data_IF_139296996818
#
_entry.id   IF_139296996818
#
_cell.length_a   1.000
_cell.length_b   1.000
_cell.length_c   1.000
_cell.angle_alpha   90.00
_cell.angle_beta   90.00
_cell.angle_gamma   90.00
#
_symmetry.space_group_name_H-M   'P 1'
#
loop_
_entity.id
_entity.type
_entity.pdbx_description
1 polymer ?
#
# COMPACT_ATOMS: atom_id res chain seq x y z
N UNK A 1 -62.77 -4.93 9.26
CA UNK A 1 -62.77 -3.93 9.47
C UNK A 1 -62.19 -3.18 9.12
N UNK A 2 -61.73 -2.53 7.27
CA UNK A 2 -62.42 -0.70 7.16
C UNK A 2 -62.52 0.06 8.04
N UNK A 3 -62.59 0.82 7.94
CA UNK A 3 -62.68 1.53 6.74
C UNK A 3 -61.38 3.07 6.64
N UNK A 4 -61.25 4.17 5.97
CA UNK A 4 -61.60 4.85 4.95
C UNK A 4 -60.60 6.20 5.59
N UNK A 5 -60.51 7.32 4.61
CA UNK A 5 -60.68 7.71 3.69
C UNK A 5 -59.57 8.65 2.36
N UNK A 6 -59.55 9.04 1.54
CA UNK A 6 -60.29 9.10 0.24
C UNK A 6 -59.21 9.28 -1.03
N UNK A 7 -60.03 8.63 -2.09
CA UNK A 7 -60.05 8.51 -3.32
C UNK A 7 -60.14 9.61 -4.15
N UNK A 8 -58.98 10.63 -4.12
CA UNK A 8 -59.59 10.97 -5.64
C UNK A 8 -58.62 11.15 -6.82
N UNK A 9 -59.79 10.88 -7.85
CA UNK A 9 -59.23 10.16 -9.10
C UNK A 9 -59.83 11.36 -10.38
N UNK A 10 -58.80 11.98 -10.74
CA UNK A 10 -59.43 12.64 -12.03
C UNK A 10 -58.22 12.51 -13.38
N UNK A 11 -58.87 11.68 -14.09
CA UNK A 11 -58.69 11.48 -14.99
C UNK A 11 -56.89 11.65 -16.12
N UNK A 12 -56.39 10.77 -16.59
CA UNK A 12 -56.47 9.82 -18.26
C UNK A 12 -56.69 11.37 -18.85
N UNK A 13 -55.11 12.09 -19.65
CA UNK A 13 -55.00 11.88 -20.52
C UNK A 13 -54.09 10.70 -21.65
N UNK A 14 -54.80 10.01 -22.47
CA UNK A 14 -54.49 8.88 -23.10
C UNK A 14 -53.48 9.55 -24.10
N UNK A 15 -53.27 9.11 -24.98
CA UNK A 15 -52.14 8.82 -26.41
C UNK A 15 -50.63 9.41 -26.82
N UNK A 16 -49.82 8.14 -27.00
CA UNK A 16 -48.74 8.00 -27.87
C UNK A 16 -47.42 8.39 -27.36
N UNK A 17 -46.84 7.06 -27.57
CA UNK A 17 -45.60 6.99 -27.59
C UNK A 17 -44.21 7.24 -27.71
N UNK A 18 -43.83 6.04 -26.77
CA UNK A 18 -42.37 5.86 -27.06
C UNK A 18 -41.75 4.95 -25.86
N UNK A 19 -41.80 3.66 -25.35
CA UNK A 19 -41.32 2.67 -24.89
C UNK A 19 -39.45 2.83 -25.15
N UNK A 20 -39.05 4.01 -24.40
CA UNK A 20 -37.51 3.65 -24.26
C UNK A 20 -36.97 2.72 -23.06
N UNK A 21 -37.07 1.39 -23.19
CA UNK A 21 -36.73 0.31 -23.12
C UNK A 21 -34.95 0.96 -22.56
N UNK A 22 -35.05 1.44 -21.24
CA UNK A 22 -33.65 1.71 -20.66
C UNK A 22 -32.73 0.49 -20.74
N UNK A 23 -32.30 -0.13 -21.64
CA UNK A 23 -31.23 -1.12 -21.17
C UNK A 23 -30.27 -0.51 -20.90
N UNK A 24 -29.89 -1.68 -19.63
CA UNK A 24 -28.51 -0.79 -18.56
C UNK A 24 -27.70 -1.25 -19.19
N UNK A 25 -27.20 -0.49 -19.69
CA UNK A 25 -25.61 0.14 -20.45
C UNK A 25 -24.55 -0.70 -19.66
N UNK A 26 -24.17 -1.55 -20.28
CA UNK A 26 -23.28 -2.03 -19.68
C UNK A 26 -21.90 -0.78 -19.28
N UNK A 27 -21.57 -1.10 -17.62
CA UNK A 27 -20.85 -0.02 -17.07
C UNK A 27 -19.81 0.08 -17.90
N UNK A 28 -19.42 1.50 -18.46
CA UNK A 28 -17.79 1.37 -19.35
C UNK A 28 -16.69 1.30 -18.11
N UNK A 29 -16.22 0.23 -18.93
CA UNK A 29 -14.77 0.29 -18.29
C UNK A 29 -13.89 1.11 -18.28
N UNK A 30 -13.10 1.89 -16.72
CA UNK A 30 -12.35 2.38 -16.38
C UNK A 30 -10.90 2.27 -16.87
N UNK A 31 -10.05 2.58 -18.28
CA UNK A 31 -9.00 2.64 -17.89
C UNK A 31 -8.21 4.14 -18.34
N UNK A 32 -7.21 4.01 -17.27
CA UNK A 32 -6.80 4.88 -17.13
C UNK A 32 -5.93 5.43 -17.75
N UNK A 33 -5.69 6.70 -17.96
CA UNK A 33 -4.59 7.36 -18.85
C UNK A 33 -4.09 8.52 -18.53
N UNK A 34 -4.35 9.40 -17.39
CA UNK A 34 -3.78 10.16 -16.75
C UNK A 34 -3.84 9.76 -15.31
N UNK A 35 -3.23 10.46 -14.21
CA UNK A 35 -3.36 10.52 -12.89
C UNK A 35 -4.61 10.82 -12.57
N UNK A 36 -5.38 11.70 -12.85
CA UNK A 36 -6.64 12.41 -12.97
C UNK A 36 -7.58 10.81 -12.82
N UNK A 37 -7.27 10.08 -13.62
CA UNK A 37 -8.21 8.89 -13.35
C UNK A 37 -8.03 7.80 -12.39
N UNK A 38 -7.03 8.49 -11.18
CA UNK A 38 -7.05 7.20 -10.12
C UNK A 38 -7.26 7.81 -8.73
N UNK A 39 -7.53 9.18 -8.84
CA UNK A 39 -7.54 9.75 -7.88
C UNK A 39 -8.92 9.67 -7.12
N UNK A 40 -10.17 9.09 -7.89
CA UNK A 40 -11.34 8.75 -7.25
C UNK A 40 -11.56 7.56 -6.69
N UNK A 41 -10.33 6.48 -7.02
CA UNK A 41 -10.25 5.65 -6.25
C UNK A 41 -9.39 4.76 -5.74
N UNK A 42 -8.03 6.52 -5.10
CA UNK A 42 -7.11 6.41 -4.12
C UNK A 42 -7.23 5.47 -2.89
N UNK A 43 -8.49 6.26 -2.40
CA UNK A 43 -8.84 5.70 -0.71
C UNK A 43 -9.26 4.52 -0.78
N UNK A 44 -9.77 3.77 -1.73
CA UNK A 44 -10.21 2.21 -2.15
C UNK A 44 -9.13 1.45 -2.00
N UNK A 45 -8.32 1.99 -3.67
CA UNK A 45 -6.77 1.13 -3.86
C UNK A 45 -5.99 1.19 -2.09
N UNK A 46 -6.03 1.92 -1.53
CA UNK A 46 -5.27 2.20 -0.20
C UNK A 46 -5.48 1.79 0.66
N UNK A 47 -6.96 1.46 1.06
CA UNK A 47 -7.61 0.58 1.62
C UNK A 47 -7.25 -0.91 1.69
N UNK A 48 -7.75 -1.35 0.72
CA UNK A 48 -7.36 -2.49 -0.42
C UNK A 48 -5.55 -3.18 -0.69
N UNK A 49 -5.25 -2.19 -0.58
CA UNK A 49 -3.81 -2.47 -0.62
C UNK A 49 -2.81 -2.54 0.81
N UNK A 50 -3.46 -2.19 1.67
CA UNK A 50 -2.71 -2.69 2.75
C UNK A 50 -3.84 -3.74 3.31
N UNK A 51 -5.05 -4.09 3.36
CA UNK A 51 -5.36 -5.79 3.53
C UNK A 51 -4.25 -6.65 2.33
N UNK A 52 -5.02 -6.45 1.35
CA UNK A 52 -4.48 -8.06 0.13
C UNK A 52 -3.24 -7.28 -0.21
N UNK A 53 -2.90 -7.97 -1.05
CA UNK A 53 -1.51 -8.41 -1.91
C UNK A 53 -2.22 -7.35 -3.25
N UNK A 54 -1.01 -6.91 -4.27
CA UNK A 54 -1.08 -6.05 -5.48
C UNK A 54 -2.16 -6.75 -6.31
N UNK A 55 -1.61 -7.76 -6.25
CA UNK A 55 -2.33 -8.74 -7.64
C UNK A 55 -3.98 -9.04 -7.41
N UNK A 56 -4.31 -9.05 -5.92
CA UNK A 56 -5.40 -9.34 -5.25
C UNK A 56 -6.32 -7.89 -5.47
N UNK A 57 -5.86 -6.82 -5.19
CA UNK A 57 -6.02 -5.58 -5.33
C UNK A 57 -6.41 -5.44 -6.83
N UNK A 58 -6.14 -5.41 -7.76
CA UNK A 58 -6.19 -5.47 -9.28
C UNK A 58 -7.67 -6.18 -9.70
N UNK A 59 -7.59 -7.62 -9.24
CA UNK A 59 -8.93 -8.43 -9.61
C UNK A 59 -9.73 -7.66 -8.87
N UNK A 60 -9.40 -7.40 -7.75
CA UNK A 60 -10.64 -6.38 -6.49
C UNK A 60 -11.59 -4.98 -8.02
N UNK A 61 -10.02 -4.18 -8.38
CA UNK A 61 -10.95 -3.42 -9.07
C UNK A 61 -11.30 -3.34 -10.03
N UNK A 62 -10.58 -4.40 -10.77
CA UNK A 62 -11.24 -4.86 -12.52
C UNK A 62 -12.73 -5.66 -12.08
N UNK A 63 -13.24 -6.72 -11.07
CA UNK A 63 -14.15 -6.71 -10.75
C UNK A 63 -15.70 -5.59 -10.38
N UNK A 64 -14.81 -4.98 -8.74
CA UNK A 64 -15.96 -4.52 -8.12
C UNK A 64 -16.14 -2.66 -8.60
N UNK A 65 -15.27 -2.59 -9.51
CA UNK A 65 -15.39 -0.52 -9.59
C UNK A 65 -14.75 -0.17 -11.18
N UNK A 66 -14.80 -1.72 -11.98
CA UNK A 66 -14.66 -1.74 -13.27
C UNK A 66 -13.03 -1.23 -14.08
N UNK A 67 -12.35 -0.86 -13.09
CA UNK A 67 -10.80 -0.03 -13.33
C UNK A 67 -10.19 -1.25 -13.31
N UNK A 68 -9.57 -1.65 -14.56
CA UNK A 68 -8.38 -2.16 -15.10
C UNK A 68 -7.33 -1.59 -15.34
N UNK A 69 -6.39 -1.49 -14.74
CA UNK A 69 -5.04 -1.24 -14.80
C UNK A 69 -3.85 -2.04 -14.95
N UNK A 70 -2.74 -2.13 -15.69
CA UNK A 70 -1.49 -2.84 -15.46
C UNK A 70 -0.98 -3.11 -13.84
N UNK A 71 -0.35 -3.92 -13.46
CA UNK A 71 0.49 -4.55 -12.44
C UNK A 71 1.25 -2.94 -12.33
N UNK A 72 2.10 -2.82 -13.37
CA UNK A 72 3.17 -1.76 -13.60
C UNK A 72 2.64 -0.20 -13.25
N UNK A 73 1.40 0.20 -13.60
CA UNK A 73 0.91 1.51 -13.44
C UNK A 73 0.09 1.28 -11.54
N UNK A 74 -0.23 0.70 -11.45
CA UNK A 74 -0.96 0.42 -10.11
C UNK A 74 0.69 0.94 -9.09
N UNK A 75 1.68 -0.04 -9.51
CA UNK A 75 2.84 0.30 -8.86
C UNK A 75 3.33 1.60 -8.49
N UNK A 76 3.27 2.27 -9.73
CA UNK A 76 3.78 3.87 -10.06
C UNK A 76 2.63 4.47 -9.32
N UNK A 77 1.65 4.59 -8.95
CA UNK A 77 0.54 5.23 -8.25
C UNK A 77 0.45 5.05 -6.86
N UNK A 78 1.26 3.69 -6.17
CA UNK A 78 1.00 3.20 -5.41
C UNK A 78 2.58 4.00 -4.74
N UNK A 79 3.33 4.43 -5.62
CA UNK A 79 4.82 4.75 -5.41
C UNK A 79 4.24 6.87 -5.48
N UNK A 80 3.47 6.76 -6.28
CA UNK A 80 3.18 8.05 -6.22
C UNK A 80 2.16 8.65 -4.85
N UNK A 81 1.76 7.69 -4.26
CA UNK A 81 0.76 8.02 -3.24
C UNK A 81 1.23 8.17 -1.53
N UNK A 82 2.68 7.45 -1.75
CA UNK A 82 3.59 7.03 -0.57
C UNK A 82 2.80 5.69 -0.02
N UNK A 83 1.97 4.62 -0.15
CA UNK A 83 1.37 3.70 0.15
C UNK A 83 2.51 2.86 0.50
N UNK A 84 3.80 2.55 -0.16
CA UNK A 84 4.88 1.61 -0.51
C UNK A 84 5.35 1.10 1.06
N UNK A 85 4.90 1.72 1.91
CA UNK A 85 5.50 1.83 3.20
C UNK A 85 4.97 0.38 4.17
N UNK A 86 4.34 -0.19 3.42
CA UNK A 86 3.65 -1.47 3.82
C UNK A 86 4.79 -2.64 4.32
N UNK A 87 5.79 -2.88 4.13
CA UNK A 87 7.15 -3.69 3.32
C UNK A 87 8.19 -2.90 3.72
N UNK A 88 9.44 -3.38 4.83
CA UNK A 88 10.63 -2.85 4.92
C UNK A 88 11.47 -3.34 3.78
N UNK A 89 11.86 -2.35 3.24
CA UNK A 89 12.79 -2.06 2.21
C UNK A 89 14.12 -2.16 2.05
N UNK A 90 14.73 -3.00 1.11
CA UNK A 90 16.01 -3.52 1.00
C UNK A 90 17.11 -2.21 1.56
N UNK A 91 16.89 -1.04 0.98
CA UNK A 91 17.52 -0.27 1.39
C UNK A 91 17.60 0.38 2.88
N UNK A 92 16.44 0.01 3.53
CA UNK A 92 16.15 0.25 4.83
C UNK A 92 16.79 -0.77 6.22
N UNK A 93 17.12 -2.00 5.23
CA UNK A 93 17.75 -3.42 5.48
C UNK A 93 18.96 -2.93 6.11
N UNK A 94 19.70 -2.64 4.68
CA UNK A 94 20.62 -1.90 4.33
C UNK A 94 21.50 -1.18 5.26
N UNK A 95 20.18 0.00 5.68
CA UNK A 95 20.87 1.17 6.80
C UNK A 95 20.71 0.95 7.80
N UNK A 96 19.78 -0.12 8.43
CA UNK A 96 20.14 -1.05 9.99
C UNK A 96 21.18 -1.98 10.06
N UNK A 97 21.54 -2.38 8.87
CA UNK A 97 22.68 -3.20 9.12
C UNK A 97 23.96 -2.42 9.30
N UNK A 98 24.25 -1.42 8.68
CA UNK A 98 25.24 -0.42 8.74
C UNK A 98 25.31 0.44 9.94
N UNK A 99 24.40 0.21 10.14
CA UNK A 99 24.17 1.17 12.05
C UNK A 99 24.38 0.36 12.83
N UNK A 100 23.76 -1.09 12.60
CA UNK A 100 24.40 -2.03 13.58
C UNK A 100 25.80 -2.23 13.66
N UNK A 101 26.66 -2.61 12.41
CA UNK A 101 27.98 -2.90 12.60
C UNK A 101 28.54 -1.72 13.08
N UNK A 102 28.47 -0.39 12.90
CA UNK A 102 29.02 0.87 13.31
C UNK A 102 28.97 0.72 15.05
N UNK A 103 27.87 0.58 15.27
CA UNK A 103 27.71 0.85 17.13
C UNK A 103 28.19 -0.84 17.62
N UNK A 104 28.21 -1.78 17.41
CA UNK A 104 29.34 -2.68 17.42
C UNK A 104 30.39 -2.80 17.14
N UNK A 105 30.96 -1.79 16.52
CA UNK A 105 32.37 -1.69 16.18
C UNK A 105 32.95 -0.17 17.39
N UNK A 106 31.91 0.10 17.97
CA UNK A 106 32.45 1.36 18.51
C UNK A 106 32.74 0.41 19.95
N UNK A 107 33.17 1.83 20.65
CA UNK A 107 33.90 0.97 22.26
C UNK A 107 33.12 2.27 23.58
N UNK A 108 32.54 1.80 23.91
CA UNK A 108 32.07 0.43 24.43
C UNK A 108 31.10 -0.38 23.17
N UNK A 109 31.06 -1.45 22.98
CA UNK A 109 30.22 -2.17 21.87
C UNK A 109 28.94 -1.88 22.46
N UNK A 110 27.43 -1.94 21.62
CA UNK A 110 26.67 -1.62 21.64
C UNK A 110 25.31 -2.33 21.07
N UNK A 111 24.45 -2.99 21.71
CA UNK A 111 23.52 -3.50 21.04
C UNK A 111 22.77 -2.53 20.18
N UNK A 112 21.49 -3.01 19.66
CA UNK A 112 20.98 -1.71 18.71
C UNK A 112 19.60 -2.43 18.44
N UNK A 113 18.69 -1.77 18.81
CA UNK A 113 17.53 -2.17 18.41
C UNK A 113 16.79 -1.13 17.65
N UNK A 114 15.82 -1.46 16.54
CA UNK A 114 15.46 -0.53 15.75
C UNK A 114 13.59 -0.74 15.41
N UNK A 115 13.14 0.74 15.39
CA UNK A 115 11.84 1.65 14.78
C UNK A 115 11.66 1.89 13.91
N UNK A 116 11.19 1.37 13.08
CA UNK A 116 10.93 1.83 11.42
C UNK A 116 9.38 2.09 10.79
N UNK A 117 9.08 3.27 10.76
CA UNK A 117 7.72 3.93 10.93
C UNK A 117 6.76 3.54 11.82
N UNK A 118 7.38 3.88 13.39
CA UNK A 118 6.75 3.44 14.42
C UNK A 118 6.54 2.13 14.71
N UNK A 119 7.11 1.10 14.00
CA UNK A 119 7.21 -0.62 14.13
C UNK A 119 8.24 -1.14 14.47
N UNK A 120 8.61 -1.79 15.32
CA UNK A 120 9.80 -2.65 15.65
C UNK A 120 10.27 -3.55 14.67
N UNK A 121 11.54 -3.48 14.55
CA UNK A 121 11.86 -4.60 13.65
C UNK A 121 12.22 -5.57 14.79
N UNK A 122 12.12 -6.76 13.90
CA UNK A 122 12.88 -7.76 14.57
C UNK A 122 14.02 -8.07 13.76
N UNK A 123 15.09 -8.32 15.16
CA UNK A 123 16.52 -8.49 15.01
C UNK A 123 16.94 -10.00 14.01
N UNK A 124 15.82 -10.81 14.20
CA UNK A 124 15.59 -12.13 13.00
C UNK A 124 15.53 -11.74 11.44
N UNK A 125 14.67 -10.38 11.43
CA UNK A 125 14.87 -9.78 9.83
C UNK A 125 15.52 -9.68 9.32
N UNK A 126 16.41 -8.44 10.35
CA UNK A 126 17.54 -8.33 9.74
C UNK A 126 18.79 -9.08 9.55
N UNK A 127 18.58 -9.95 10.29
CA UNK A 127 19.99 -11.24 10.12
C UNK A 127 19.84 -11.95 9.24
N UNK A 128 18.46 -12.32 8.86
CA UNK A 128 17.67 -12.93 7.58
C UNK A 128 18.15 -12.11 6.37
N UNK A 129 17.80 -10.85 6.22
CA UNK A 129 18.42 -10.21 5.10
C UNK A 129 19.74 -10.31 4.75
N UNK A 130 20.65 -9.77 5.89
CA UNK A 130 21.91 -9.48 5.61
C UNK A 130 22.41 -11.14 4.87
N UNK A 131 21.99 -12.15 5.65
CA UNK A 131 22.50 -13.83 5.01
C UNK A 131 22.11 -13.34 3.68
N UNK A 132 21.41 -13.10 3.13
CA UNK A 132 20.66 -13.13 1.76
C UNK A 132 21.54 -12.21 0.60
N UNK A 133 22.02 -10.85 1.51
CA UNK A 133 22.46 -10.01 0.65
C UNK A 133 23.75 -10.88 0.29
N UNK A 134 24.77 -10.30 2.16
CA UNK A 134 25.94 -11.28 1.53
C UNK A 134 26.19 -12.54 0.33
N UNK A 135 24.84 -13.72 0.53
CA UNK A 135 25.14 -14.67 -0.73
C UNK A 135 24.85 -13.85 -2.10
N UNK A 136 24.21 -12.80 -2.23
CA UNK A 136 24.06 -12.16 -3.77
C UNK A 136 25.30 -11.13 -3.66
N UNK A 137 25.99 -10.80 -2.94
CA UNK A 137 27.40 -9.91 -3.34
C UNK A 137 26.61 -8.55 -3.30
N UNK A 138 25.62 -8.70 -2.45
CA UNK A 138 25.37 -7.13 -1.97
C UNK A 138 25.68 -6.01 -1.02
N UNK A 139 26.71 -6.62 -0.26
CA UNK A 139 27.09 -6.35 0.91
C UNK A 139 28.35 -7.17 1.64
N UNK A 140 29.29 -6.79 1.67
CA UNK A 140 30.94 -7.64 2.11
C UNK A 140 30.79 -7.68 3.64
N UNK A 141 31.29 -8.40 3.97
CA UNK A 141 31.91 -8.44 5.47
C UNK A 141 32.27 -7.48 5.74
N UNK A 142 33.11 -7.06 5.08
CA UNK A 142 34.27 -5.71 5.96
C UNK A 142 33.59 -4.17 5.10
N UNK A 143 32.48 -3.95 4.13
CA UNK A 143 32.65 -2.53 3.55
C UNK A 143 32.00 -1.33 4.36
N UNK A 144 33.09 -0.99 4.83
CA UNK A 144 32.67 0.83 4.92
C UNK A 144 32.11 1.76 3.90
N UNK A 145 30.57 1.62 4.52
CA UNK A 145 29.68 1.83 3.51
C UNK A 145 29.69 3.38 4.13
N UNK A 146 29.69 4.35 3.09
CA UNK A 146 29.55 5.69 2.78
C UNK A 146 28.06 6.30 3.84
N UNK A 147 27.74 7.27 4.48
CA UNK A 147 26.69 7.53 5.22
C UNK A 147 25.69 8.39 4.30
N UNK A 148 25.23 7.69 3.10
CA UNK A 148 24.77 8.80 2.98
C UNK A 148 22.78 8.52 2.19
N UNK A 149 22.63 7.20 3.13
CA UNK A 149 21.30 7.05 2.55
C UNK A 149 20.53 7.09 4.47
N UNK A 150 20.28 8.47 4.43
CA UNK A 150 19.17 8.87 5.33
C UNK A 150 17.88 8.36 5.17
N UNK A 151 17.48 7.56 6.13
CA UNK A 151 16.35 6.40 5.96
C UNK A 151 15.43 7.46 6.66
N UNK A 152 14.53 8.51 6.66
CA UNK A 152 14.13 9.70 6.96
C UNK A 152 13.29 8.97 8.42
N UNK A 153 12.24 7.79 8.77
CA UNK A 153 11.97 7.21 9.59
C UNK A 153 12.46 6.03 10.52
N UNK A 154 13.69 5.96 10.49
CA UNK A 154 14.57 4.93 11.34
C UNK A 154 15.22 5.52 12.15
N UNK A 155 14.52 5.14 13.53
CA UNK A 155 14.99 5.16 14.70
C UNK A 155 15.79 3.71 15.53
N UNK A 156 16.60 4.23 16.18
CA UNK A 156 17.37 3.34 16.73
C UNK A 156 18.27 3.21 18.48
N UNK A 157 18.00 2.65 19.22
CA UNK A 157 18.49 2.89 20.36
C UNK A 157 19.19 1.74 20.81
N UNK A 158 19.92 1.70 22.19
CA UNK A 158 20.41 0.74 23.05
C UNK A 158 18.99 0.40 23.75
N UNK A 159 18.64 -1.05 23.81
CA UNK A 159 17.76 -1.98 24.21
C UNK A 159 17.76 -1.79 26.03
N UNK A 160 16.89 -1.54 26.72
CA UNK A 160 17.02 -1.25 28.40
C UNK A 160 17.59 -2.41 28.81
N UNK A 161 18.85 -2.16 29.61
CA UNK A 161 19.60 -3.44 30.42
C UNK A 161 18.41 -3.98 31.21
N UNK A 162 18.04 -5.38 30.87
CA UNK A 162 17.22 -6.66 31.76
C UNK A 162 17.92 -6.49 32.73
N UNK A 163 17.36 -5.85 34.06
CA UNK A 163 17.39 -5.97 35.92
C UNK A 163 17.32 -7.12 36.00
#
# INVERSE_FOLDING_TARGET
>A
MSRLFDTMNIRYYDMSSSSTATTPGRARMVRPASSSDWEPYREVISQLYEEIRLKDVIIEMERSYNFKATEKQYKTQIKKWSLDTKYTKGSEYLAMIKTKRRRERGNPPKDTVFTLRGRPIDPKDIARFEKRAIKKGIITQDDGLSDQDSVDDLVYGTPPSAW
#
